data_IF_635053698900
#
_entry.id   IF_635053698900
#
_cell.length_a   1.000
_cell.length_b   1.000
_cell.length_c   1.000
_cell.angle_alpha   90.00
_cell.angle_beta   90.00
_cell.angle_gamma   90.00
#
_symmetry.space_group_name_H-M   'P 1'
#
loop_
_entity.id
_entity.type
_entity.pdbx_description
1 polymer ?
#
# COMPACT_ATOMS: atom_id res chain seq x y z
N UNK A 1 -51.86 -67.62 -7.34
CA UNK A 1 -50.44 -67.28 -6.21
C UNK A 1 -50.06 -65.40 -6.84
N UNK A 2 -50.21 -64.54 -6.42
CA UNK A 2 -50.48 -63.11 -6.86
C UNK A 2 -48.90 -62.81 -6.72
N UNK A 3 -48.12 -62.55 -7.98
CA UNK A 3 -46.76 -62.03 -7.96
C UNK A 3 -47.15 -60.45 -8.46
N UNK A 4 -46.82 -59.77 -7.33
CA UNK A 4 -46.99 -58.18 -7.62
C UNK A 4 -46.26 -57.40 -8.78
N UNK A 5 -47.02 -56.36 -8.99
CA UNK A 5 -45.97 -54.89 -9.77
C UNK A 5 -44.82 -54.70 -8.76
N UNK A 6 -44.22 -54.25 -9.72
CA UNK A 6 -43.29 -53.17 -9.78
C UNK A 6 -42.31 -52.36 -10.49
N UNK A 7 -42.91 -51.86 -11.34
CA UNK A 7 -42.00 -50.77 -12.45
C UNK A 7 -41.50 -50.00 -11.48
N UNK A 8 -40.19 -50.03 -11.22
CA UNK A 8 -39.19 -48.86 -10.71
C UNK A 8 -38.33 -48.64 -11.58
N UNK A 9 -38.83 -47.28 -12.03
CA UNK A 9 -38.28 -46.33 -12.88
C UNK A 9 -37.61 -45.50 -11.80
N UNK A 10 -36.17 -45.53 -11.66
CA UNK A 10 -35.68 -44.39 -10.92
C UNK A 10 -34.32 -44.49 -11.67
N UNK A 11 -34.38 -43.92 -13.21
CA UNK A 11 -33.03 -42.77 -13.40
C UNK A 11 -33.41 -41.51 -12.95
N UNK A 12 -31.98 -41.19 -11.84
CA UNK A 12 -31.64 -39.39 -11.27
C UNK A 12 -31.96 -40.12 -10.31
N UNK A 13 -30.16 -40.16 -10.02
CA UNK A 13 -29.85 -39.62 -8.72
C UNK A 13 -27.99 -40.01 -8.67
N UNK A 14 -27.93 -39.18 -8.96
CA UNK A 14 -25.87 -39.54 -9.18
C UNK A 14 -25.88 -37.40 -9.22
N UNK A 15 -25.73 -36.89 -8.42
CA UNK A 15 -25.45 -35.78 -8.42
C UNK A 15 -23.94 -35.68 -8.09
N UNK A 16 -23.48 -35.78 -9.63
CA UNK A 16 -21.60 -35.65 -9.38
C UNK A 16 -21.25 -34.75 -8.05
N UNK A 17 -20.60 -35.09 -7.36
CA UNK A 17 -20.52 -34.44 -6.10
C UNK A 17 -19.21 -33.11 -6.97
N UNK A 18 -19.82 -31.90 -7.21
CA UNK A 18 -18.89 -31.09 -7.71
C UNK A 18 -17.29 -30.68 -7.02
N UNK A 19 -16.53 -31.56 -6.96
CA UNK A 19 -15.22 -31.42 -6.12
C UNK A 19 -14.60 -29.91 -6.51
N UNK A 20 -15.30 -29.12 -5.66
CA UNK A 20 -14.28 -27.35 -5.47
C UNK A 20 -12.97 -27.67 -4.87
N UNK A 21 -12.39 -26.94 -5.61
CA UNK A 21 -11.01 -26.98 -5.20
C UNK A 21 -10.20 -25.51 -4.68
N UNK A 22 -9.73 -25.06 -3.61
CA UNK A 22 -9.39 -23.76 -3.10
C UNK A 22 -8.16 -23.33 -4.15
N UNK A 23 -8.10 -22.20 -4.48
CA UNK A 23 -7.50 -21.66 -5.27
C UNK A 23 -6.34 -19.90 -4.55
N UNK A 24 -5.49 -20.08 -4.58
CA UNK A 24 -4.88 -18.82 -3.84
C UNK A 24 -4.16 -18.41 -5.22
N UNK A 25 -4.17 -16.94 -5.47
CA UNK A 25 -4.05 -16.37 -6.27
C UNK A 25 -3.66 -14.90 -5.93
N UNK A 26 -1.92 -14.56 -5.74
CA UNK A 26 -1.73 -13.61 -5.23
C UNK A 26 -2.26 -13.33 -4.20
N UNK A 27 -2.75 -13.92 -2.91
CA UNK A 27 -3.15 -13.82 -1.87
C UNK A 27 -4.72 -13.87 -1.82
N UNK A 28 -5.30 -13.83 -2.89
CA UNK A 28 -6.86 -13.98 -3.08
C UNK A 28 -7.40 -15.62 -2.98
N UNK A 29 -8.09 -16.17 -1.91
CA UNK A 29 -8.55 -17.33 -2.05
C UNK A 29 -9.78 -17.52 -2.58
N UNK A 30 -10.31 -18.43 -3.63
CA UNK A 30 -11.61 -18.33 -4.17
C UNK A 30 -11.51 -19.81 -4.34
N UNK A 31 -12.94 -20.35 -4.58
CA UNK A 31 -12.89 -21.59 -5.12
C UNK A 31 -13.38 -21.71 -6.52
N UNK A 32 -13.20 -23.10 -7.08
CA UNK A 32 -12.89 -23.10 -8.61
C UNK A 32 -13.37 -24.39 -8.86
N UNK A 33 -14.00 -25.01 -9.76
CA UNK A 33 -14.60 -26.20 -10.21
C UNK A 33 -13.40 -27.14 -10.43
N UNK A 34 -13.22 -27.64 -10.16
CA UNK A 34 -12.36 -28.77 -10.61
C UNK A 34 -12.27 -29.36 -11.97
N UNK A 35 -11.27 -28.94 -12.79
CA UNK A 35 -11.53 -29.30 -14.12
C UNK A 35 -11.45 -31.03 -14.17
N UNK A 36 -12.40 -31.95 -14.62
CA UNK A 36 -12.10 -33.44 -14.64
C UNK A 36 -11.04 -33.33 -15.97
N UNK A 37 -9.88 -33.76 -15.63
CA UNK A 37 -8.62 -34.21 -16.44
C UNK A 37 -9.64 -35.95 -16.90
N UNK A 38 -9.90 -35.46 -18.13
CA UNK A 38 -10.20 -36.79 -18.72
C UNK A 38 -9.23 -37.93 -19.29
N UNK A 39 -8.80 -38.82 -17.73
CA UNK A 39 -8.24 -40.17 -18.32
C UNK A 39 -9.02 -41.16 -18.45
N UNK A 40 -9.48 -41.42 -20.04
CA UNK A 40 -9.84 -42.39 -20.36
C UNK A 40 -9.79 -42.02 -21.95
N UNK A 41 -8.26 -42.66 -22.64
CA UNK A 41 -8.39 -42.96 -24.11
C UNK A 41 -9.33 -41.90 -25.20
N UNK A 42 -8.29 -41.51 -25.42
CA UNK A 42 -8.11 -41.30 -27.19
C UNK A 42 -6.62 -40.39 -27.29
N UNK A 43 -5.61 -40.91 -28.12
CA UNK A 43 -4.30 -40.80 -28.40
C UNK A 43 -4.06 -39.74 -29.78
N UNK A 44 -4.90 -38.90 -29.22
CA UNK A 44 -4.18 -38.07 -30.53
C UNK A 44 -5.03 -36.71 -30.62
N UNK A 45 -4.19 -35.37 -29.68
CA UNK A 45 -4.40 -34.34 -29.89
C UNK A 45 -3.02 -33.17 -29.05
N UNK A 46 -2.47 -32.89 -30.35
CA UNK A 46 -1.23 -31.79 -29.73
C UNK A 46 -0.68 -31.73 -28.88
N UNK A 47 0.94 -31.84 -28.75
CA UNK A 47 1.39 -31.78 -27.46
C UNK A 47 2.28 -30.43 -27.93
N UNK A 48 1.38 -29.41 -27.91
CA UNK A 48 1.34 -28.20 -27.63
C UNK A 48 1.51 -27.20 -26.14
N UNK A 49 0.89 -28.08 -25.19
CA UNK A 49 0.47 -27.63 -23.71
C UNK A 49 1.70 -27.55 -22.88
N UNK A 50 2.37 -28.51 -23.23
CA UNK A 50 3.51 -28.39 -22.36
C UNK A 50 4.33 -27.55 -22.01
N UNK A 51 4.91 -26.53 -23.41
CA UNK A 51 5.81 -25.43 -23.31
C UNK A 51 5.60 -24.51 -22.62
N UNK A 52 3.90 -23.99 -22.22
CA UNK A 52 3.29 -23.03 -22.09
C UNK A 52 3.03 -23.05 -20.44
N UNK A 53 2.86 -24.78 -20.10
CA UNK A 53 2.68 -24.50 -18.44
C UNK A 53 4.74 -24.52 -17.60
N UNK A 54 5.33 -25.20 -18.33
CA UNK A 54 6.35 -24.39 -18.10
C UNK A 54 7.06 -23.34 -18.11
N UNK A 55 6.40 -22.63 -19.68
CA UNK A 55 7.30 -21.25 -19.22
C UNK A 55 6.19 -20.41 -18.42
N UNK A 56 4.57 -20.36 -18.12
CA UNK A 56 4.54 -19.51 -16.87
C UNK A 56 5.06 -20.19 -15.26
N UNK A 57 5.61 -21.18 -15.21
CA UNK A 57 5.91 -21.56 -13.89
C UNK A 57 7.10 -21.07 -14.05
N UNK A 58 8.03 -20.64 -14.66
CA UNK A 58 9.74 -20.30 -14.84
C UNK A 58 9.51 -18.54 -14.85
N UNK A 59 8.50 -17.87 -15.10
CA UNK A 59 7.85 -16.81 -14.55
C UNK A 59 7.48 -16.49 -13.71
N UNK A 60 6.81 -17.26 -12.81
CA UNK A 60 6.33 -17.22 -11.22
C UNK A 60 7.50 -17.49 -10.36
N UNK A 61 8.37 -17.95 -10.85
CA UNK A 61 9.83 -18.29 -10.34
C UNK A 61 10.78 -17.39 -10.26
N UNK A 62 10.59 -16.60 -11.80
CA UNK A 62 11.49 -15.41 -11.22
C UNK A 62 10.55 -13.96 -11.13
N UNK A 63 9.50 -14.06 -10.90
CA UNK A 63 8.73 -12.93 -9.67
C UNK A 63 9.01 -13.12 -8.13
N UNK A 64 8.88 -14.08 -8.39
CA UNK A 64 9.40 -14.81 -6.98
C UNK A 64 10.59 -14.17 -6.32
N UNK A 65 11.22 -15.07 -7.15
CA UNK A 65 13.32 -14.31 -6.66
C UNK A 65 13.22 -12.95 -6.61
N UNK A 66 12.55 -12.61 -7.87
CA UNK A 66 12.75 -10.72 -7.84
C UNK A 66 11.87 -9.89 -6.29
N UNK A 67 10.94 -10.56 -5.74
CA UNK A 67 10.07 -10.38 -4.60
C UNK A 67 11.27 -10.24 -3.84
N UNK A 68 11.98 -11.75 -3.54
CA UNK A 68 12.71 -11.78 -2.50
C UNK A 68 13.66 -10.95 -2.25
N UNK A 69 14.35 -10.54 -3.72
CA UNK A 69 15.60 -9.47 -3.42
C UNK A 69 15.06 -8.18 -3.13
N UNK A 70 13.95 -7.94 -3.89
CA UNK A 70 13.41 -6.66 -3.54
C UNK A 70 13.30 -6.46 -1.99
N UNK A 71 12.52 -7.69 -1.47
CA UNK A 71 12.50 -7.52 0.14
C UNK A 71 13.50 -7.20 0.96
N UNK A 72 14.76 -8.58 0.29
CA UNK A 72 16.22 -7.90 1.12
C UNK A 72 16.88 -6.98 1.21
N UNK A 73 17.12 -6.20 -0.09
CA UNK A 73 17.23 -5.13 -0.36
C UNK A 73 16.41 -3.75 0.23
N UNK A 74 15.17 -3.78 1.08
CA UNK A 74 14.60 -3.13 1.72
C UNK A 74 15.04 -3.18 3.17
N UNK A 75 14.52 -4.74 3.40
CA UNK A 75 15.09 -5.36 5.02
C UNK A 75 16.73 -4.57 5.15
N UNK A 76 17.90 -4.49 4.41
CA UNK A 76 18.90 -3.89 4.10
C UNK A 76 19.15 -2.67 4.40
N UNK A 77 18.20 -1.45 3.75
CA UNK A 77 18.21 -0.31 4.02
C UNK A 77 17.45 0.18 5.34
N UNK A 78 15.89 -0.60 5.92
CA UNK A 78 15.90 0.16 6.79
C UNK A 78 16.74 -0.53 8.28
N UNK A 79 18.02 -1.61 8.14
CA UNK A 79 18.59 -1.64 9.29
C UNK A 79 19.74 -0.90 8.75
N UNK A 80 19.85 -0.40 7.76
CA UNK A 80 21.21 1.06 7.90
C UNK A 80 20.69 2.16 8.43
N UNK A 81 19.16 2.55 8.26
CA UNK A 81 18.43 3.72 8.51
C UNK A 81 18.43 3.62 9.88
N UNK A 82 17.80 2.59 10.53
CA UNK A 82 17.88 2.27 12.13
C UNK A 82 18.94 2.69 12.80
N UNK A 83 20.33 1.55 12.30
CA UNK A 83 21.59 2.21 12.89
C UNK A 83 21.83 3.65 12.55
N UNK A 84 21.67 4.52 11.72
CA UNK A 84 21.67 5.79 11.54
C UNK A 84 21.06 6.28 12.72
N UNK A 85 19.49 5.90 12.88
CA UNK A 85 18.57 6.76 14.19
C UNK A 85 19.10 6.58 15.37
N UNK A 86 19.43 5.34 15.53
CA UNK A 86 20.10 4.97 17.12
C UNK A 86 21.65 5.84 17.11
N UNK A 87 22.44 6.22 16.41
CA UNK A 87 23.61 7.05 16.23
C UNK A 87 23.15 8.25 16.62
N UNK A 88 22.12 8.98 15.48
CA UNK A 88 21.41 10.50 16.10
C UNK A 88 20.75 10.53 17.30
N UNK A 89 20.12 9.51 17.58
CA UNK A 89 19.55 9.69 18.95
C UNK A 89 20.50 9.53 20.40
N UNK A 90 21.83 8.40 20.55
CA UNK A 90 22.83 8.93 21.24
C UNK A 90 23.61 10.39 21.30
N UNK A 91 23.77 10.19 19.93
CA UNK A 91 24.15 11.95 19.49
C UNK A 91 23.68 13.26 20.49
N UNK A 92 22.43 13.19 20.33
CA UNK A 92 21.31 14.15 20.76
C UNK A 92 21.14 14.01 22.46
N UNK A 93 21.18 13.06 22.68
CA UNK A 93 21.16 12.49 24.45
C UNK A 93 22.64 12.80 24.85
N UNK A 94 23.31 13.02 24.55
CA UNK A 94 25.00 12.95 25.01
C UNK A 94 24.93 14.30 24.87
N UNK A 95 24.47 15.48 23.93
CA UNK A 95 24.53 16.62 23.91
C UNK A 95 23.62 17.29 24.75
N UNK A 96 22.54 16.37 25.33
CA UNK A 96 21.32 16.92 26.28
C UNK A 96 22.38 16.46 27.58
N UNK A 97 22.67 15.78 27.75
CA UNK A 97 23.79 15.69 28.95
C UNK A 97 24.95 16.01 29.24
N UNK A 98 25.65 16.69 28.46
CA UNK A 98 26.91 17.64 28.11
C UNK A 98 25.83 19.35 28.88
N UNK A 99 24.57 19.70 28.30
CA UNK A 99 23.81 20.73 28.50
C UNK A 99 23.58 21.28 29.97
N UNK A 100 22.85 19.68 30.26
CA UNK A 100 22.38 19.49 31.72
C UNK A 100 23.53 19.30 32.53
N UNK A 101 24.87 18.78 32.81
CA UNK A 101 25.62 18.69 33.59
C UNK A 101 27.05 19.90 33.38
N UNK A 102 26.58 20.76 32.49
CA UNK A 102 27.25 22.10 32.57
C UNK A 102 26.24 23.30 33.13
N UNK A 103 25.04 23.44 33.24
CA UNK A 103 23.99 24.07 34.15
C UNK A 103 24.27 23.59 35.30
N UNK A 104 24.42 21.97 35.70
CA UNK A 104 24.75 21.97 37.03
C UNK A 104 25.57 22.37 37.84
N UNK A 105 27.20 22.65 37.09
CA UNK A 105 28.17 22.76 37.82
C UNK A 105 28.29 24.01 37.86
N UNK A 106 27.64 25.39 36.88
CA UNK A 106 27.66 26.18 36.96
C UNK A 106 26.59 26.98 38.33
N UNK A 107 25.60 25.90 38.72
CA UNK A 107 24.97 25.92 39.82
C UNK A 107 25.28 25.85 40.68
N UNK A 108 26.28 24.67 41.01
CA UNK A 108 27.19 24.50 42.34
C UNK A 108 28.68 25.62 42.20
N UNK A 109 28.89 26.33 41.27
CA UNK A 109 29.57 27.29 41.23
C UNK A 109 29.18 28.50 42.07
N UNK A 110 28.06 29.10 41.51
CA UNK A 110 27.40 29.86 42.26
C UNK A 110 26.87 29.78 43.72
N UNK A 111 26.90 28.36 43.72
CA UNK A 111 26.11 28.56 45.22
C UNK A 111 27.34 27.85 46.23
N UNK A 112 28.50 27.68 45.61
CA UNK A 112 29.92 27.67 46.46
C UNK A 112 30.29 29.61 46.59
N UNK A 113 30.20 30.25 45.72
CA UNK A 113 30.55 31.71 45.57
C UNK A 113 29.79 32.68 46.83
N UNK A 114 28.88 31.94 46.87
CA UNK A 114 28.14 32.57 48.03
C UNK A 114 27.71 32.35 49.12
N UNK A 115 29.27 31.67 49.70
CA UNK A 115 29.24 31.08 51.24
C UNK A 115 30.23 32.18 51.90
N UNK A 116 30.69 33.24 50.89
CA UNK A 116 31.63 34.14 51.61
C UNK A 116 31.85 35.62 51.78
N UNK A 117 30.63 36.57 51.20
CA UNK A 117 30.57 37.62 52.19
C UNK A 117 29.05 38.01 52.97
N UNK A 118 29.55 38.39 54.23
CA UNK A 118 28.60 39.20 54.94
C UNK A 118 28.63 40.62 54.59
N UNK A 119 27.68 41.15 54.17
CA UNK A 119 27.58 42.62 54.14
C UNK A 119 27.85 43.39 52.61
N UNK A 120 26.77 43.22 51.77
CA UNK A 120 25.92 44.67 51.57
C UNK A 120 24.91 44.42 50.74
N UNK A 121 23.30 45.06 50.81
CA UNK A 121 22.14 45.40 50.10
C UNK A 121 22.22 45.72 48.58
N UNK A 122 21.76 45.12 47.98
CA UNK A 122 21.33 45.41 46.15
C UNK A 122 22.23 45.60 45.54
N UNK A 123 22.59 44.74 44.25
CA UNK A 123 22.55 44.65 42.99
C UNK A 123 22.81 43.60 42.58
N UNK A 124 21.40 42.85 42.39
CA UNK A 124 21.72 41.54 40.94
C UNK A 124 22.32 42.02 39.78
N UNK A 125 23.18 41.30 39.35
CA UNK A 125 23.69 41.31 38.02
C UNK A 125 22.65 41.21 36.82
N UNK A 126 21.63 41.69 36.79
CA UNK A 126 20.82 42.35 35.72
C UNK A 126 20.96 42.10 34.19
N UNK A 127 22.59 41.43 33.96
CA UNK A 127 23.56 41.38 32.92
C UNK A 127 23.08 39.32 32.55
N UNK A 128 23.24 38.81 33.49
CA UNK A 128 23.04 37.32 33.51
C UNK A 128 21.72 37.13 33.38
N UNK A 129 20.89 37.52 33.66
CA UNK A 129 18.87 37.78 33.38
C UNK A 129 18.70 37.94 32.04
N UNK A 130 19.59 39.16 31.24
CA UNK A 130 19.29 39.62 30.36
C UNK A 130 20.08 38.73 28.89
N UNK A 131 21.13 38.05 29.38
CA UNK A 131 21.66 36.88 28.48
C UNK A 131 21.34 35.59 28.03
N UNK A 132 20.05 35.38 29.36
CA UNK A 132 19.31 33.81 29.45
C UNK A 132 18.12 34.64 28.46
N UNK A 133 17.42 35.55 28.48
CA UNK A 133 16.66 36.02 27.85
C UNK A 133 16.64 36.16 26.33
N UNK A 134 17.83 36.84 25.89
CA UNK A 134 18.42 36.77 24.22
C UNK A 134 18.79 35.18 23.84
N UNK A 135 19.23 34.26 24.57
CA UNK A 135 19.42 33.01 24.02
C UNK A 135 18.07 32.41 23.66
N UNK A 136 17.04 32.72 24.79
CA UNK A 136 15.52 31.83 24.42
C UNK A 136 14.63 32.39 23.77
N UNK A 137 15.34 33.75 23.38
CA UNK A 137 14.58 34.41 22.03
C UNK A 137 15.26 34.00 20.97
N UNK A 138 16.65 33.81 20.75
CA UNK A 138 17.05 33.57 19.89
C UNK A 138 16.72 31.82 19.37
N UNK A 139 17.00 30.80 20.63
CA UNK A 139 16.26 29.78 19.98
C UNK A 139 14.79 29.72 19.77
N UNK A 140 13.59 30.79 20.82
CA UNK A 140 12.53 30.77 19.74
C UNK A 140 12.16 31.47 18.14
N UNK A 141 13.16 32.18 17.56
CA UNK A 141 13.39 32.60 16.38
C UNK A 141 13.93 31.29 15.05
N UNK A 142 15.01 30.40 16.24
CA UNK A 142 15.43 29.45 15.38
C UNK A 142 14.07 28.39 15.27
N UNK A 143 13.60 28.15 15.93
CA UNK A 143 12.01 27.14 15.99
C UNK A 143 11.39 27.56 15.24
N UNK A 144 11.50 28.79 15.07
CA UNK A 144 9.77 29.38 13.99
C UNK A 144 10.29 29.72 12.71
N UNK A 145 11.56 30.05 12.54
CA UNK A 145 12.08 29.31 10.87
C UNK A 145 12.42 27.83 10.73
N UNK A 146 12.45 26.98 11.74
CA UNK A 146 12.14 25.34 10.93
C UNK A 146 10.63 25.28 11.03
N UNK A 147 9.83 26.08 12.21
CA UNK A 147 8.61 25.27 11.40
C UNK A 147 7.91 25.52 10.07
N UNK A 148 8.54 27.02 10.14
CA UNK A 148 8.31 27.79 8.50
C UNK A 148 8.57 27.31 7.08
N UNK A 149 9.79 26.67 7.36
CA UNK A 149 10.64 25.67 6.74
C UNK A 149 9.41 24.16 6.54
N UNK A 150 9.28 24.10 7.47
CA UNK A 150 8.71 22.52 7.38
C UNK A 150 6.76 23.11 6.68
N UNK A 151 6.23 24.07 7.24
CA UNK A 151 4.88 24.24 6.20
C UNK A 151 5.07 24.67 5.37
N UNK A 152 6.28 25.41 4.58
CA UNK A 152 6.27 25.42 3.08
C UNK A 152 6.43 24.31 2.20
N UNK A 153 7.20 23.10 3.06
CA UNK A 153 7.36 21.76 2.63
C UNK A 153 6.09 21.34 2.58
N UNK A 154 5.40 21.19 3.84
CA UNK A 154 3.97 20.70 3.66
C UNK A 154 3.22 21.29 2.53
N UNK A 155 3.27 22.49 2.46
CA UNK A 155 2.33 23.18 1.24
C UNK A 155 2.81 22.90 -0.19
N UNK A 156 3.97 22.95 -0.28
CA UNK A 156 4.66 22.16 -1.80
C UNK A 156 4.73 20.89 -2.02
N UNK A 157 4.26 19.76 -0.91
CA UNK A 157 3.75 18.52 -1.37
C UNK A 157 2.43 18.45 -1.25
N UNK A 158 1.64 19.50 -0.95
CA UNK A 158 0.09 19.22 -0.95
C UNK A 158 -0.64 19.86 -2.16
N UNK A 159 0.76 20.32 -2.90
CA UNK A 159 0.61 21.22 -4.53
C UNK A 159 0.56 20.29 -5.03
N UNK A 160 1.55 19.07 -4.99
CA UNK A 160 2.07 18.25 -5.85
C UNK A 160 1.26 17.12 -5.84
N UNK A 161 0.74 16.48 -4.70
CA UNK A 161 -0.12 16.20 -4.43
C UNK A 161 -1.45 16.05 -5.32
N UNK A 162 -2.38 17.25 -4.88
CA UNK A 162 -3.23 17.93 -6.08
C UNK A 162 -2.72 17.89 -7.36
N UNK A 163 -1.71 18.03 -8.15
CA UNK A 163 -1.24 17.96 -9.31
C UNK A 163 -1.87 16.68 -9.68
N UNK A 164 -1.12 15.79 -9.32
CA UNK A 164 -0.55 14.21 -9.61
C UNK A 164 -2.33 13.81 -9.29
N UNK A 165 -3.88 14.09 -8.40
CA UNK A 165 -4.96 13.79 -8.06
C UNK A 165 -5.30 14.17 -9.39
N UNK A 166 -5.54 15.18 -9.73
CA UNK A 166 -6.18 15.91 -11.14
C UNK A 166 -5.89 15.12 -12.07
N UNK A 167 -4.19 14.90 -12.12
CA UNK A 167 -3.77 13.79 -13.64
C UNK A 167 -4.42 12.68 -13.94
N UNK A 168 -4.75 11.98 -12.56
CA UNK A 168 -5.07 11.16 -12.64
C UNK A 168 -6.57 10.97 -12.84
N UNK A 169 -7.56 11.60 -12.20
CA UNK A 169 -8.75 12.46 -12.67
C UNK A 169 -8.91 12.27 -14.09
N UNK A 170 -8.40 13.34 -14.78
CA UNK A 170 -8.40 13.74 -16.60
C UNK A 170 -7.76 12.90 -17.05
N UNK A 171 -6.96 11.51 -16.68
CA UNK A 171 -6.64 10.55 -17.54
C UNK A 171 -7.97 9.91 -17.08
N UNK A 172 -9.18 9.65 -16.51
CA UNK A 172 -9.88 8.80 -16.41
C UNK A 172 -11.11 9.29 -17.02
N UNK A 173 -11.28 10.74 -17.16
CA UNK A 173 -12.46 10.92 -18.09
C UNK A 173 -11.83 11.37 -19.43
N UNK A 174 -10.76 11.43 -20.15
CA UNK A 174 -10.02 11.41 -21.36
C UNK A 174 -10.21 9.81 -21.82
N UNK A 175 -10.48 8.50 -21.07
CA UNK A 175 -10.71 7.41 -21.99
C UNK A 175 -11.59 7.33 -22.94
N UNK A 176 -11.26 6.62 -24.06
CA UNK A 176 -12.49 6.44 -25.24
C UNK A 176 -13.29 6.02 -25.09
N UNK A 177 -13.57 5.45 -23.43
CA UNK A 177 -15.03 4.21 -23.45
C UNK A 177 -15.45 5.55 -23.00
N UNK A 178 -15.10 6.29 -22.08
CA UNK A 178 -16.45 7.55 -21.78
C UNK A 178 -16.58 8.41 -23.43
N UNK A 179 -16.94 8.16 -24.36
CA UNK A 179 -16.65 8.97 -25.60
C UNK A 179 -18.06 9.77 -25.39
N UNK A 180 -18.52 10.36 -26.53
CA UNK A 180 -19.63 11.08 -26.52
C UNK A 180 -21.26 10.61 -25.97
N UNK A 181 -21.60 11.28 -24.90
CA UNK A 181 -22.69 10.47 -24.24
C UNK A 181 -24.03 9.68 -25.28
N UNK A 182 -24.48 10.83 -26.16
CA UNK A 182 -24.96 9.86 -27.45
C UNK A 182 -24.54 9.04 -28.23
N UNK A 183 -22.85 8.68 -28.29
CA UNK A 183 -23.14 7.93 -29.21
C UNK A 183 -22.80 5.98 -28.11
N UNK A 184 -22.67 6.59 -26.79
CA UNK A 184 -22.83 5.69 -25.57
C UNK A 184 -24.42 5.22 -25.64
N UNK A 185 -25.28 6.21 -25.75
CA UNK A 185 -26.73 5.74 -25.28
C UNK A 185 -27.16 5.19 -26.83
N UNK A 186 -26.65 5.55 -27.71
CA UNK A 186 -26.94 4.90 -29.14
C UNK A 186 -26.31 3.39 -29.31
N UNK A 187 -25.26 2.97 -28.36
CA UNK A 187 -24.73 1.76 -28.58
C UNK A 187 -25.51 1.03 -27.38
N UNK A 188 -26.04 1.17 -26.61
CA UNK A 188 -26.65 0.66 -25.46
C UNK A 188 -28.42 0.13 -26.26
N UNK A 189 -28.78 1.71 -26.89
CA UNK A 189 -29.99 1.25 -27.41
C UNK A 189 -30.46 0.43 -28.65
N UNK A 190 -29.12 -0.25 -29.52
CA UNK A 190 -29.41 -0.85 -30.57
C UNK A 190 -29.41 -2.63 -30.16
N UNK A 191 -29.30 -2.71 -28.49
CA UNK A 191 -28.97 -4.32 -28.01
C UNK A 191 -30.59 -4.81 -28.08
N UNK A 192 -31.55 -4.35 -28.48
CA UNK A 192 -33.05 -4.44 -28.28
C UNK A 192 -33.81 -4.95 -29.17
N UNK A 193 -33.17 -4.60 -30.48
CA UNK A 193 -34.08 -4.90 -31.54
C UNK A 193 -33.63 -6.30 -32.70
N UNK A 194 -32.82 -7.43 -32.13
CA UNK A 194 -32.43 -8.54 -32.75
C UNK A 194 -32.84 -9.83 -32.64
N UNK A 195 -34.00 -9.76 -31.49
CA UNK A 195 -34.78 -10.80 -31.64
C UNK A 195 -35.89 -10.44 -31.74
N UNK A 196 -36.75 -10.74 -33.48
CA UNK A 196 -37.50 -11.20 -33.78
C UNK A 196 -38.02 -11.13 -35.25
N UNK A 197 -38.43 -11.66 -35.92
CA UNK A 197 -38.47 -11.86 -37.20
C UNK A 197 -37.32 -12.23 -38.40
N UNK A 198 -37.20 -13.41 -38.65
CA UNK A 198 -36.89 -14.24 -40.03
C UNK A 198 -37.56 -15.89 -39.70
N UNK A 199 -38.94 -15.62 -39.39
CA UNK A 199 -40.00 -16.81 -40.06
C UNK A 199 -40.73 -16.22 -41.32
N UNK A 200 -40.68 -17.14 -42.36
CA UNK A 200 -41.65 -17.40 -43.43
C UNK A 200 -41.18 -16.60 -44.23
N UNK A 201 -39.62 -17.56 -45.31
CA UNK A 201 -40.83 -17.77 -46.70
C UNK A 201 -39.74 -18.92 -47.13
N UNK A 202 -40.40 -20.46 -46.79
CA UNK A 202 -40.13 -21.30 -47.95
C UNK A 202 -41.15 -20.87 -49.44
N UNK A 203 -40.96 -20.52 -50.47
CA UNK A 203 -41.83 -21.07 -51.70
C UNK A 203 -40.57 -21.81 -52.44
N UNK A 204 -41.72 -22.90 -52.98
CA UNK A 204 -41.39 -23.67 -54.01
C UNK A 204 -41.71 -23.16 -55.25
N UNK A 205 -40.58 -23.58 -56.32
CA UNK A 205 -41.54 -23.84 -57.65
C UNK A 205 -39.71 -24.30 -58.28
#
# INVERSE_FOLDING_TARGET
MAASASASESAREGWEEDEWELCNDDGFVYKRRKRRKREEEDSTTTNCGGDVVDQEAELRRRRRTQRKDTLKKLKDQYKREFVQWEHLSNTLREMEERTQNHHQQQRQLQASSSSSVISQPEHMPESSSRRLVDDLLLQAETQEAIIQDLLHLCDAVEVMCKAEEEQWKQSFFDLPVWGSPRSLLASLSNQDYCNNNDDDDVQIT
#
